data_IF_197476914017
#
_entry.id   IF_197476914017
#
_cell.length_a   1.000
_cell.length_b   1.000
_cell.length_c   1.000
_cell.angle_alpha   90.00
_cell.angle_beta   90.00
_cell.angle_gamma   90.00
#
_symmetry.space_group_name_H-M   'P 1'
#
loop_
_entity.id
_entity.type
_entity.pdbx_description
1 polymer ?
#
# COMPACT_ATOMS: atom_id res chain seq x y z
N UNK A 1 -23.53 1.18 -4.23
CA UNK A 1 -22.81 0.21 -3.07
C UNK A 1 -24.72 -0.56 -3.26
N UNK A 2 -25.53 -0.07 -3.15
CA UNK A 2 -26.72 -1.19 -3.86
C UNK A 2 -26.76 -2.41 -4.66
N UNK A 3 -25.55 -1.86 -5.27
CA UNK A 3 -25.33 -2.44 -6.83
C UNK A 3 -24.68 -4.10 -6.08
N UNK A 4 -23.86 -3.82 -5.25
CA UNK A 4 -22.92 -4.59 -4.62
C UNK A 4 -24.08 -5.84 -4.11
N UNK A 5 -25.03 -5.03 -3.64
CA UNK A 5 -25.68 -6.14 -2.77
C UNK A 5 -26.86 -6.87 -3.76
N UNK A 6 -27.07 -6.32 -5.13
CA UNK A 6 -27.75 -6.89 -6.43
C UNK A 6 -26.68 -7.79 -6.56
N UNK A 7 -25.53 -7.86 -6.93
CA UNK A 7 -24.45 -8.92 -7.50
C UNK A 7 -24.32 -9.86 -6.41
N UNK A 8 -24.87 -9.77 -4.92
CA UNK A 8 -24.61 -11.03 -4.15
C UNK A 8 -23.48 -10.80 -3.03
N UNK A 9 -23.03 -9.46 -2.81
CA UNK A 9 -22.24 -9.19 -1.92
C UNK A 9 -22.77 -9.50 -0.33
N UNK A 10 -22.75 -9.11 0.67
CA UNK A 10 -23.03 -9.07 2.15
C UNK A 10 -22.54 -8.31 2.89
N UNK A 11 -23.38 -6.84 3.34
CA UNK A 11 -22.43 -5.63 3.99
C UNK A 11 -22.29 -6.55 5.20
N UNK A 12 -21.71 -6.41 6.05
CA UNK A 12 -20.78 -6.69 7.54
C UNK A 12 -20.80 -5.56 8.37
N UNK A 13 -21.42 -6.34 9.46
CA UNK A 13 -21.34 -4.96 10.87
C UNK A 13 -20.06 -4.55 10.85
N UNK A 14 -19.25 -4.44 10.57
CA UNK A 14 -17.83 -4.23 10.47
C UNK A 14 -16.97 -3.02 9.52
N UNK A 15 -17.11 -1.86 10.32
CA UNK A 15 -16.29 -0.54 9.09
C UNK A 15 -14.88 -0.67 9.11
N UNK A 16 -14.63 -0.28 7.98
CA UNK A 16 -13.29 -0.15 6.94
C UNK A 16 -12.73 0.39 8.19
N UNK A 17 -11.63 -0.12 8.68
CA UNK A 17 -10.56 0.71 9.63
C UNK A 17 -9.78 2.53 8.87
N UNK A 18 -9.76 2.41 7.78
CA UNK A 18 -9.41 3.95 7.02
C UNK A 18 -10.15 4.54 6.70
N UNK A 19 -11.07 4.36 5.88
CA UNK A 19 -12.40 5.37 5.67
C UNK A 19 -13.95 4.90 6.41
N UNK A 20 -14.01 4.27 7.20
CA UNK A 20 -15.59 4.15 8.44
C UNK A 20 -16.30 3.58 7.78
N UNK A 21 -16.01 3.23 6.15
CA UNK A 21 -17.48 2.94 5.18
C UNK A 21 -17.57 1.21 5.58
N UNK A 22 -18.98 1.27 5.40
CA UNK A 22 -18.94 -0.62 5.60
C UNK A 22 -18.43 -1.82 5.11
N UNK A 23 -18.19 -2.59 5.46
CA UNK A 23 -17.41 -3.90 4.52
C UNK A 23 -18.26 -4.03 3.95
N UNK A 24 -17.83 -5.14 2.79
CA UNK A 24 -18.95 -6.06 2.22
C UNK A 24 -18.25 -7.64 2.15
N UNK A 25 -18.67 -8.51 1.82
CA UNK A 25 -18.29 -9.82 1.92
C UNK A 25 -18.84 -10.71 0.74
N UNK A 26 -17.70 -10.76 -0.20
CA UNK A 26 -18.30 -11.55 -1.46
C UNK A 26 -18.78 -12.83 -1.48
N UNK A 27 -19.52 -13.52 -2.14
CA UNK A 27 -20.14 -14.91 -2.39
C UNK A 27 -18.62 -16.20 -1.78
N UNK A 28 -17.41 -15.73 -2.33
CA UNK A 28 -16.40 -16.47 -2.29
C UNK A 28 -15.86 -16.16 -0.69
N UNK A 29 -16.09 -15.20 -0.01
CA UNK A 29 -15.76 -15.55 1.25
C UNK A 29 -14.71 -14.00 1.49
N UNK A 30 -14.56 -13.52 0.34
CA UNK A 30 -13.54 -12.11 0.65
C UNK A 30 -14.12 -10.97 1.19
N UNK A 31 -13.62 -10.39 2.49
CA UNK A 31 -13.83 -9.22 2.58
C UNK A 31 -13.49 -7.93 1.51
N UNK A 32 -13.99 -7.01 1.30
CA UNK A 32 -13.77 -5.81 0.57
C UNK A 32 -14.07 -4.43 0.76
N UNK A 33 -14.00 -3.38 0.84
CA UNK A 33 -13.93 -2.19 1.21
C UNK A 33 -14.41 -1.12 0.04
N UNK A 34 -15.46 -1.70 -0.88
CA UNK A 34 -16.14 -0.16 -1.98
C UNK A 34 -15.23 0.95 -1.91
N UNK A 35 -15.16 1.35 -1.18
CA UNK A 35 -14.99 2.81 -1.14
C UNK A 35 -13.26 2.83 -1.11
N UNK A 36 -12.60 1.92 -0.65
CA UNK A 36 -11.11 1.94 -0.65
C UNK A 36 -10.52 1.50 -1.97
N UNK A 37 -11.56 0.36 -2.33
CA UNK A 37 -11.42 -0.47 -3.29
C UNK A 37 -9.96 -1.41 -3.24
N UNK A 38 -10.24 -1.88 -1.65
CA UNK A 38 -8.93 -2.96 -0.89
C UNK A 38 -9.60 -4.08 -0.31
N UNK A 39 -9.12 -5.19 -0.49
CA UNK A 39 -9.40 -6.18 0.59
C UNK A 39 -9.29 -5.74 1.96
N UNK A 40 -10.18 -6.69 3.20
CA UNK A 40 -10.04 -5.87 4.18
C UNK A 40 -9.69 -7.56 5.45
N UNK A 41 -9.09 -7.84 5.75
CA UNK A 41 -8.95 -8.60 6.47
C UNK A 41 -8.64 -8.56 8.38
N UNK A 42 -9.63 -9.03 8.83
CA UNK A 42 -9.61 -8.93 10.48
C UNK A 42 -8.74 -10.68 11.00
N UNK A 43 -7.96 -9.81 11.69
CA UNK A 43 -6.76 -11.03 12.63
C UNK A 43 -8.04 -10.84 13.54
N UNK A 44 -8.39 -11.99 13.68
CA UNK A 44 -8.92 -13.58 14.57
C UNK A 44 -7.76 -13.27 15.60
N UNK A 45 -7.71 -13.38 17.03
CA UNK A 45 -6.49 -13.78 17.81
C UNK A 45 -6.18 -14.89 18.08
N UNK A 46 -6.81 -15.81 17.57
CA UNK A 46 -6.70 -17.39 17.83
C UNK A 46 -6.77 -18.45 16.91
N UNK A 47 -6.21 -18.33 15.81
CA UNK A 47 -5.93 -18.81 14.40
C UNK A 47 -4.89 -19.07 14.09
N UNK A 48 -3.91 -19.78 14.19
CA UNK A 48 -2.56 -20.21 13.79
C UNK A 48 -2.35 -19.72 11.88
N UNK A 49 -1.09 -18.62 11.96
CA UNK A 49 -0.69 -18.29 10.29
C UNK A 49 -0.39 -19.71 9.05
N UNK A 50 -0.99 -19.79 8.16
CA UNK A 50 -0.84 -20.67 7.42
C UNK A 50 1.30 -20.61 6.84
N UNK A 51 1.97 -21.77 7.22
CA UNK A 51 3.28 -22.14 6.55
C UNK A 51 4.00 -21.80 5.71
N UNK A 52 4.20 -20.76 5.15
CA UNK A 52 4.85 -20.31 4.05
C UNK A 52 6.61 -20.80 4.59
N UNK A 53 7.57 -22.04 3.83
CA UNK A 53 8.54 -22.35 3.48
C UNK A 53 9.50 -21.46 2.79
N UNK A 54 10.29 -20.93 3.99
CA UNK A 54 11.44 -20.14 3.67
C UNK A 54 12.54 -20.87 2.52
N UNK A 55 12.92 -20.29 1.35
CA UNK A 55 14.40 -20.37 0.60
C UNK A 55 14.98 -19.03 0.71
N UNK A 56 15.97 -19.54 1.49
CA UNK A 56 17.73 -19.21 1.31
C UNK A 56 17.77 -18.26 -0.08
N UNK A 57 18.94 -17.69 -0.46
CA UNK A 57 19.70 -17.53 -0.82
C UNK A 57 20.56 -15.84 -0.90
N UNK A 58 22.33 -15.91 -1.04
CA UNK A 58 23.08 -15.19 -0.42
C UNK A 58 23.63 -13.94 -1.25
N UNK A 59 24.12 -13.19 -0.71
CA UNK A 59 24.99 -11.57 -1.09
C UNK A 59 25.39 -12.00 -2.59
N UNK A 60 25.74 -10.72 -3.53
CA UNK A 60 26.29 -10.40 -5.06
C UNK A 60 25.37 -9.29 -5.33
N UNK A 61 26.65 -8.03 -6.10
CA UNK A 61 26.66 -6.69 -6.28
C UNK A 61 25.65 -6.87 -7.63
N UNK A 62 25.20 -5.64 -7.73
CA UNK A 62 25.58 -4.64 -8.65
C UNK A 62 25.33 -5.02 -10.42
N UNK A 63 24.63 -4.47 -11.15
CA UNK A 63 24.87 -4.54 -12.78
C UNK A 63 23.45 -5.61 -13.32
N UNK A 64 22.88 -5.65 -13.38
CA UNK A 64 21.66 -6.00 -15.02
C UNK A 64 21.43 -7.34 -13.78
N UNK A 65 20.46 -7.30 -12.96
CA UNK A 65 20.04 -8.95 -12.48
C UNK A 65 18.54 -8.87 -12.09
N UNK A 66 17.74 -10.02 -12.90
CA UNK A 66 15.97 -10.24 -12.05
C UNK A 66 15.99 -9.51 -10.68
N UNK A 67 15.28 -9.05 -11.00
CA UNK A 67 14.78 -7.97 -9.63
C UNK A 67 13.29 -8.87 -9.33
N UNK A 68 13.59 -9.67 -8.44
CA UNK A 68 12.37 -10.46 -7.49
C UNK A 68 11.67 -9.47 -7.04
N UNK A 69 9.70 -9.68 -7.17
CA UNK A 69 9.21 -9.01 -7.04
C UNK A 69 9.45 -8.14 -5.62
N UNK A 70 10.22 -8.67 -4.91
CA UNK A 70 10.73 -7.77 -3.52
C UNK A 70 11.82 -6.73 -3.48
N UNK A 71 12.77 -6.93 -4.25
CA UNK A 71 14.27 -6.07 -4.72
C UNK A 71 13.75 -5.02 -5.89
N UNK A 72 12.85 -5.24 -7.01
CA UNK A 72 12.30 -4.27 -7.04
C UNK A 72 11.09 -3.11 -6.40
N UNK A 73 10.24 -3.67 -5.31
CA UNK A 73 9.68 -2.70 -4.39
C UNK A 73 10.83 -2.15 -3.18
N UNK A 74 11.68 -3.00 -3.10
CA UNK A 74 12.78 -1.97 -2.15
C UNK A 74 13.26 -1.49 -2.83
N UNK A 75 14.03 -1.04 -3.91
CA UNK A 75 14.34 -0.45 -4.87
C UNK A 75 13.66 0.91 -5.08
N UNK A 76 12.39 0.77 -6.05
CA UNK A 76 11.59 1.87 -5.57
C UNK A 76 11.09 2.49 -3.87
N UNK A 77 11.02 2.09 -3.52
CA UNK A 77 10.85 2.87 -1.60
C UNK A 77 11.78 3.32 -1.87
N UNK A 78 13.55 3.19 -2.05
CA UNK A 78 14.45 3.84 -1.27
C UNK A 78 14.54 5.08 -2.64
N UNK A 79 13.94 5.12 -4.10
CA UNK A 79 13.93 6.09 -4.98
C UNK A 79 12.62 7.09 -4.40
N UNK A 80 11.82 6.40 -4.41
CA UNK A 80 10.28 7.82 -3.75
C UNK A 80 10.97 8.77 -2.09
N UNK A 81 11.68 7.64 -1.55
CA UNK A 81 12.74 8.30 -0.21
C UNK A 81 13.55 9.93 -0.77
N UNK A 82 14.20 9.35 -1.44
CA UNK A 82 15.30 10.18 -2.25
C UNK A 82 14.55 11.14 -2.65
N UNK A 83 13.56 11.19 -3.57
CA UNK A 83 12.48 12.19 -4.07
C UNK A 83 12.01 13.20 -3.16
N UNK A 84 11.34 12.51 -1.99
CA UNK A 84 10.77 13.64 -1.07
C UNK A 84 12.17 13.80 -0.15
N UNK A 85 13.40 13.82 0.15
CA UNK A 85 14.45 14.41 0.23
C UNK A 85 14.52 15.57 -0.35
N UNK A 86 14.81 15.10 -1.95
CA UNK A 86 15.34 16.49 -2.90
C UNK A 86 13.93 17.41 -2.60
N UNK A 87 12.81 17.04 -2.77
CA UNK A 87 11.40 18.03 -2.58
C UNK A 87 11.65 18.91 -1.42
N UNK A 88 12.00 18.45 -0.61
CA UNK A 88 11.93 19.06 1.12
C UNK A 88 13.26 19.80 0.68
N UNK A 89 14.14 19.83 0.29
CA UNK A 89 15.48 20.74 -0.09
C UNK A 89 14.64 21.51 -0.35
N UNK A 90 14.10 21.53 -1.70
CA UNK A 90 13.71 22.48 -2.55
C UNK A 90 12.81 23.73 -2.02
N UNK A 91 11.87 22.38 -0.93
CA UNK A 91 10.63 23.67 -0.36
C UNK A 91 11.60 24.35 0.72
N UNK A 92 12.57 24.57 1.40
CA UNK A 92 13.26 25.20 2.38
C UNK A 92 13.79 26.98 1.80
N UNK A 93 14.11 26.42 0.13
CA UNK A 93 14.38 27.66 0.02
C UNK A 93 13.40 28.36 -1.11
N UNK A 94 12.33 27.82 -0.95
CA UNK A 94 11.30 27.97 -2.25
C UNK A 94 10.65 29.58 -1.89
N UNK A 95 10.22 30.79 -2.47
CA UNK A 95 10.00 31.82 -2.16
C UNK A 95 8.63 32.06 -3.05
N UNK A 96 8.85 31.86 -4.00
CA UNK A 96 7.99 31.45 -5.49
C UNK A 96 6.11 30.26 -4.72
N UNK A 97 5.60 31.11 -4.63
CA UNK A 97 4.00 30.21 -4.17
C UNK A 97 3.54 29.40 -5.31
N UNK A 98 3.94 29.14 -7.05
CA UNK A 98 3.20 28.80 -7.71
C UNK A 98 4.11 26.93 -7.75
N UNK A 99 5.50 27.17 -7.16
CA UNK A 99 6.37 26.66 -6.85
C UNK A 99 6.43 25.75 -6.03
N UNK A 100 5.84 26.18 -4.61
CA UNK A 100 5.60 25.52 -3.22
C UNK A 100 4.45 24.62 -3.53
N UNK A 101 3.25 25.07 -4.05
CA UNK A 101 2.10 24.23 -4.03
C UNK A 101 2.58 23.63 -5.34
N UNK A 102 3.31 23.02 -6.13
CA UNK A 102 3.89 22.18 -7.14
C UNK A 102 4.25 21.48 -6.30
N UNK A 103 5.38 21.37 -5.64
CA UNK A 103 6.39 20.45 -4.64
C UNK A 103 4.90 20.11 -3.57
N UNK A 104 4.37 20.98 -3.13
CA UNK A 104 3.32 20.12 -2.05
C UNK A 104 2.41 18.95 -2.89
N UNK A 105 1.76 19.33 -3.90
CA UNK A 105 1.10 17.78 -4.89
C UNK A 105 2.22 17.02 -5.28
N UNK A 106 3.08 17.33 -5.68
CA UNK A 106 4.43 16.25 -6.17
C UNK A 106 4.61 14.85 -4.61
N UNK A 107 4.89 15.74 -3.61
CA UNK A 107 5.58 15.47 -2.13
C UNK A 107 4.11 14.45 -1.96
N UNK A 108 2.48 15.04 -1.65
CA UNK A 108 1.82 14.64 -1.53
C UNK A 108 1.68 12.85 -2.34
N UNK A 109 1.41 13.44 -3.92
CA UNK A 109 1.66 12.18 -4.73
C UNK A 109 2.57 10.87 -4.02
N UNK A 110 3.88 11.76 -4.11
CA UNK A 110 4.91 10.33 -3.79
C UNK A 110 4.65 9.70 -2.23
N UNK A 111 3.70 10.58 -1.16
CA UNK A 111 3.67 10.03 0.15
C UNK A 111 2.68 9.00 -0.24
N UNK A 112 1.76 9.40 -1.02
CA UNK A 112 0.24 8.13 -1.21
C UNK A 112 0.83 7.22 -1.87
N UNK A 113 1.70 7.05 -3.04
CA UNK A 113 2.56 5.83 -3.28
C UNK A 113 3.14 5.07 -2.50
N UNK A 114 3.80 5.86 -1.52
CA UNK A 114 4.64 5.39 -0.81
C UNK A 114 4.14 4.56 0.77
N UNK A 115 3.05 4.78 0.97
CA UNK A 115 1.86 4.16 1.83
C UNK A 115 1.31 2.92 0.70
N UNK A 116 1.08 2.89 -0.26
CA UNK A 116 0.60 1.86 -1.04
C UNK A 116 1.78 0.75 -1.00
N UNK A 117 3.03 1.49 -1.09
CA UNK A 117 4.15 0.44 -1.41
C UNK A 117 4.25 -0.33 0.57
N UNK A 118 3.76 0.22 1.22
CA UNK A 118 4.04 -0.04 2.76
C UNK A 118 2.88 -1.25 2.70
N UNK A 119 1.67 -0.64 2.43
CA UNK A 119 0.82 -1.89 2.48
C UNK A 119 1.24 -3.46 1.70
N UNK A 120 1.63 -3.59 0.51
CA UNK A 120 2.23 -4.15 -0.18
C UNK A 120 3.23 -4.66 0.65
N UNK A 121 4.30 -4.27 1.18
CA UNK A 121 5.55 -5.09 2.14
C UNK A 121 5.02 -5.97 3.21
N UNK A 122 3.75 -5.09 3.94
CA UNK A 122 3.25 -5.70 5.18
C UNK A 122 2.24 -6.85 4.66
N UNK A 123 1.80 -7.58 3.58
CA UNK A 123 0.90 -8.07 2.98
C UNK A 123 1.79 -9.51 2.94
N UNK A 124 2.99 -9.11 2.37
CA UNK A 124 4.05 -10.11 2.09
C UNK A 124 5.10 -10.75 3.57
N UNK A 125 4.73 -10.17 4.40
CA UNK A 125 5.56 -10.76 6.09
C UNK A 125 4.44 -11.72 6.76
N UNK A 126 3.56 -11.25 6.28
CA UNK A 126 2.00 -12.13 6.70
C UNK A 126 2.00 -13.51 6.29
#
# INVERSE_FOLDING_TARGET
MADLLREGYTMLNQACPNCRNPIFRSRSGDMFCPTCNKPVVFYEKNVDPPKIEKSEIEEGLIHGQVVNNLGALTFLYGVILNKIKLIADHLNEETELANFNSYIRSIHMLLKILHQLQDLKDFRKS
#
